data_IF_719764550658
#
_entry.id   IF_719764550658
#
_cell.length_a   1.000
_cell.length_b   1.000
_cell.length_c   1.000
_cell.angle_alpha   90.00
_cell.angle_beta   90.00
_cell.angle_gamma   90.00
#
_symmetry.space_group_name_H-M   'P 1'
#
loop_
_entity.id
_entity.type
_entity.pdbx_description
1 polymer ?
#
# COMPACT_ATOMS: atom_id res chain seq x y z
N UNK A 1 13.60 34.11 -24.90
CA UNK A 1 13.62 34.57 -23.48
C UNK A 1 13.42 32.81 -23.12
N UNK A 2 14.54 32.98 -21.89
CA UNK A 2 14.68 31.76 -20.51
C UNK A 2 13.83 31.84 -20.01
N UNK A 3 12.31 31.08 -19.56
CA UNK A 3 11.62 31.17 -18.84
C UNK A 3 12.44 30.15 -17.74
N UNK A 4 12.04 31.30 -16.17
CA UNK A 4 12.30 30.29 -15.17
C UNK A 4 11.40 29.81 -14.65
N UNK A 5 11.53 28.48 -13.95
CA UNK A 5 10.53 27.90 -13.43
C UNK A 5 11.16 27.05 -11.94
N UNK A 6 9.92 27.17 -10.94
CA UNK A 6 9.97 26.48 -9.94
C UNK A 6 9.59 24.79 -9.58
N UNK A 7 10.66 24.13 -9.61
CA UNK A 7 10.76 22.64 -9.47
C UNK A 7 9.75 22.31 -8.46
N UNK A 8 8.54 21.35 -9.01
CA UNK A 8 7.49 21.37 -7.80
C UNK A 8 7.50 20.24 -6.58
N UNK A 9 9.33 19.61 -7.00
CA UNK A 9 9.63 18.10 -5.62
C UNK A 9 10.49 19.00 -4.94
N UNK A 10 11.67 19.27 -5.44
CA UNK A 10 12.95 20.22 -4.57
C UNK A 10 12.79 21.48 -4.10
N UNK A 11 11.84 21.96 -5.02
CA UNK A 11 11.46 24.16 -4.62
C UNK A 11 12.55 24.78 -5.10
N UNK A 12 13.52 24.21 -5.88
CA UNK A 12 14.72 25.57 -6.48
C UNK A 12 14.32 26.00 -7.87
N UNK A 13 14.64 26.78 -8.12
CA UNK A 13 14.29 27.65 -9.29
C UNK A 13 15.43 27.30 -10.35
N UNK A 14 15.06 26.78 -11.41
CA UNK A 14 15.93 26.31 -13.28
C UNK A 14 15.55 26.92 -13.97
N UNK A 15 16.17 27.21 -14.81
CA UNK A 15 15.86 27.64 -15.87
C UNK A 15 15.22 26.32 -17.11
N UNK A 16 14.25 26.84 -17.66
CA UNK A 16 13.09 25.51 -18.13
C UNK A 16 14.03 25.56 -19.57
N UNK A 17 13.77 24.16 -19.93
CA UNK A 17 14.70 23.55 -21.29
C UNK A 17 13.85 24.02 -22.43
N UNK A 18 14.37 24.69 -23.63
CA UNK A 18 13.59 25.35 -24.65
C UNK A 18 12.47 24.88 -24.86
N UNK A 19 12.49 23.82 -25.52
CA UNK A 19 11.48 23.00 -25.78
C UNK A 19 10.16 22.93 -24.91
N UNK A 20 10.30 22.71 -23.60
CA UNK A 20 9.45 22.18 -23.02
C UNK A 20 9.25 23.75 -22.17
N UNK A 21 9.47 24.91 -21.85
CA UNK A 21 9.35 26.24 -21.25
C UNK A 21 8.44 26.14 -20.14
N UNK A 22 7.39 26.84 -19.83
CA UNK A 22 6.60 26.95 -18.90
C UNK A 22 6.00 25.03 -18.53
N UNK A 23 5.69 24.35 -19.49
CA UNK A 23 5.48 23.34 -18.76
C UNK A 23 5.87 22.23 -18.22
N UNK A 24 7.73 22.87 -18.14
CA UNK A 24 8.24 21.53 -17.43
C UNK A 24 8.07 22.27 -15.86
N UNK A 25 8.13 21.15 -14.93
CA UNK A 25 7.49 20.92 -13.56
C UNK A 25 8.84 20.64 -12.85
N UNK A 26 9.80 19.98 -13.13
CA UNK A 26 10.05 19.41 -12.43
C UNK A 26 12.08 19.60 -13.12
N UNK A 27 13.08 19.93 -12.36
CA UNK A 27 14.43 20.03 -12.92
C UNK A 27 15.59 19.20 -13.19
N UNK A 28 15.35 18.14 -12.73
CA UNK A 28 16.05 16.34 -13.11
C UNK A 28 15.69 15.60 -13.30
N UNK A 29 16.07 14.59 -13.78
CA UNK A 29 16.05 13.37 -13.74
C UNK A 29 15.30 12.41 -12.68
N UNK A 30 15.90 12.82 -11.33
CA UNK A 30 16.01 12.23 -9.88
C UNK A 30 14.51 12.79 -9.42
N UNK A 31 13.78 14.43 -9.62
CA UNK A 31 12.92 14.89 -9.33
C UNK A 31 11.95 14.56 -9.95
N UNK A 32 11.84 13.90 -11.05
CA UNK A 32 11.16 13.44 -12.15
C UNK A 32 10.74 12.27 -11.79
N UNK A 33 11.53 11.35 -11.08
CA UNK A 33 11.56 9.88 -10.69
C UNK A 33 10.91 10.39 -9.12
N UNK A 34 11.21 10.78 -8.51
CA UNK A 34 10.61 11.36 -7.27
C UNK A 34 8.54 11.32 -7.37
N UNK A 35 8.73 12.33 -8.37
CA UNK A 35 7.45 12.72 -8.98
C UNK A 35 6.25 11.27 -9.48
N UNK A 36 7.27 10.72 -10.15
CA UNK A 36 6.52 9.44 -10.80
C UNK A 36 6.20 8.32 -9.55
N UNK A 37 7.50 8.14 -8.51
CA UNK A 37 6.68 7.67 -7.26
C UNK A 37 5.61 8.09 -6.43
N UNK A 38 5.58 9.36 -6.49
CA UNK A 38 4.47 9.61 -5.70
C UNK A 38 2.94 9.49 -6.35
N UNK A 39 3.24 9.76 -7.36
CA UNK A 39 2.16 9.75 -8.30
C UNK A 39 1.81 8.04 -8.08
N UNK A 40 2.30 7.10 -8.36
CA UNK A 40 2.24 5.91 -8.46
C UNK A 40 1.71 5.39 -7.00
N UNK A 41 2.33 6.08 -5.62
CA UNK A 41 1.60 5.63 -4.31
C UNK A 41 0.23 6.48 -4.40
N UNK A 42 0.00 7.60 -4.95
CA UNK A 42 -1.22 8.61 -5.18
C UNK A 42 -2.53 7.30 -6.00
N UNK A 43 -2.03 6.55 -6.83
CA UNK A 43 -2.79 5.49 -7.66
C UNK A 43 -3.31 4.29 -6.83
N UNK A 44 -2.26 3.81 -6.32
CA UNK A 44 -2.06 2.09 -4.90
C UNK A 44 -3.64 3.02 -4.35
N UNK A 45 -3.38 4.15 -3.65
CA UNK A 45 -3.87 4.36 -2.29
C UNK A 45 -5.15 4.68 -2.95
N UNK A 46 -5.67 5.34 -4.01
CA UNK A 46 -7.11 5.45 -4.77
C UNK A 46 -7.59 3.89 -5.07
N UNK A 47 -6.81 2.82 -5.42
CA UNK A 47 -7.26 1.60 -5.60
C UNK A 47 -7.70 1.10 -4.79
N UNK A 48 -6.67 1.38 -3.08
CA UNK A 48 -7.16 0.75 -2.06
C UNK A 48 -8.82 1.54 -1.59
N UNK A 49 -8.89 2.65 -1.72
CA UNK A 49 -9.76 3.07 -1.25
C UNK A 49 -11.48 2.84 -1.95
N UNK A 50 -11.02 2.14 -3.55
CA UNK A 50 -12.16 1.87 -4.45
C UNK A 50 -12.42 0.52 -3.89
N UNK A 51 -11.46 -0.25 -3.91
CA UNK A 51 -11.83 -1.32 -3.51
C UNK A 51 -12.38 -1.87 -2.29
N UNK A 52 -12.35 -0.75 -1.35
CA UNK A 52 -13.36 -1.11 0.21
C UNK A 52 -14.45 -0.34 0.00
N UNK A 53 -14.93 0.53 -0.53
CA UNK A 53 -15.80 0.63 -1.24
C UNK A 53 -16.92 0.05 -2.18
N UNK A 54 -16.53 -0.72 -2.90
CA UNK A 54 -16.84 -1.95 -3.75
C UNK A 54 -17.15 -3.22 -2.59
N UNK A 55 -16.08 -3.35 -1.38
CA UNK A 55 -16.58 -4.26 -0.30
C UNK A 55 -17.74 -4.05 0.43
N UNK A 56 -17.55 -2.84 1.01
CA UNK A 56 -18.70 -2.16 1.78
C UNK A 56 -20.07 -2.48 1.25
N UNK A 57 -20.14 -2.12 -0.38
CA UNK A 57 -21.45 -2.56 -1.17
C UNK A 57 -21.56 -3.52 -1.16
N UNK A 58 -20.64 -4.44 -1.39
CA UNK A 58 -21.11 -6.23 -1.70
C UNK A 58 -21.66 -6.35 -0.41
N UNK A 59 -21.05 -5.96 1.28
CA UNK A 59 -21.43 -6.04 2.18
C UNK A 59 -22.88 -5.67 2.47
N UNK A 60 -23.23 -4.40 2.11
CA UNK A 60 -24.41 -3.78 1.94
C UNK A 60 -25.84 -4.91 1.16
N UNK A 61 -25.07 -5.28 0.32
CA UNK A 61 -25.85 -5.85 -0.88
C UNK A 61 -26.31 -7.46 -0.14
N UNK A 62 -25.93 -7.82 0.32
CA UNK A 62 -25.62 -9.11 1.37
C UNK A 62 -26.63 -9.07 2.46
N UNK A 63 -26.38 -8.30 3.26
CA UNK A 63 -26.98 -8.03 4.27
C UNK A 63 -28.75 -7.87 3.63
N UNK A 64 -29.08 -6.95 3.20
CA UNK A 64 -30.18 -6.73 2.14
C UNK A 64 -30.77 -7.64 2.02
N UNK A 65 -30.07 -8.72 1.39
CA UNK A 65 -30.77 -10.04 0.59
C UNK A 65 -31.06 -10.78 1.75
N UNK A 66 -30.49 -11.47 3.02
CA UNK A 66 -30.69 -11.99 4.28
C UNK A 66 -31.45 -11.57 5.03
N UNK A 67 -31.91 -10.17 5.34
CA UNK A 67 -33.11 -9.30 5.45
C UNK A 67 -34.46 -9.90 5.14
N UNK A 68 -34.21 -9.66 3.56
CA UNK A 68 -35.11 -10.42 2.49
C UNK A 68 -35.77 -11.45 2.99
N UNK A 69 -34.96 -12.23 2.73
CA UNK A 69 -35.00 -13.68 3.12
C UNK A 69 -35.88 -14.00 4.67
N UNK A 70 -35.82 -13.17 5.72
CA UNK A 70 -35.74 -13.41 6.98
C UNK A 70 -37.69 -12.94 7.25
N UNK A 71 -37.55 -11.80 5.96
CA UNK A 71 -39.37 -11.45 5.93
C UNK A 71 -40.27 -12.24 5.21
N UNK A 72 -39.89 -12.80 4.53
CA UNK A 72 -40.45 -14.07 4.00
C UNK A 72 -41.71 -14.79 5.10
N UNK A 73 -42.88 -14.86 4.76
CA UNK A 73 -43.77 -15.52 5.65
C UNK A 73 -43.36 -17.09 5.55
N UNK A 74 -43.05 -17.62 7.04
CA UNK A 74 -43.13 -19.22 6.41
C UNK A 74 -44.11 -19.76 6.15
N UNK A 75 -44.05 -20.92 4.85
CA UNK A 75 -44.84 -21.74 5.09
C UNK A 75 -45.65 -22.38 5.69
N UNK A 76 -46.87 -22.06 5.61
CA UNK A 76 -47.59 -22.92 6.42
C UNK A 76 -47.48 -23.83 7.07
N UNK A 77 -47.67 -24.37 8.21
CA UNK A 77 -47.22 -25.56 9.12
C UNK A 77 -47.78 -26.51 8.78
N UNK A 78 -47.22 -27.36 8.00
CA UNK A 78 -47.53 -29.22 7.66
C UNK A 78 -48.69 -29.68 9.07
N UNK A 79 -49.40 -30.16 8.81
CA UNK A 79 -50.54 -30.35 9.68
C UNK A 79 -50.37 -31.76 10.74
N UNK A 80 -49.33 -32.26 10.72
CA UNK A 80 -48.86 -33.70 11.37
C UNK A 80 -47.61 -33.45 12.06
N UNK A 81 -47.46 -33.52 13.31
CA UNK A 81 -46.93 -34.43 14.17
C UNK A 81 -45.73 -34.70 14.66
N UNK A 82 -45.23 -33.15 15.64
CA UNK A 82 -44.28 -33.43 16.71
C UNK A 82 -43.08 -33.51 16.07
N UNK A 83 -42.51 -32.28 15.90
CA UNK A 83 -40.65 -32.39 15.94
C UNK A 83 -40.50 -32.14 17.33
N UNK A 84 -40.31 -33.47 17.87
CA UNK A 84 -39.20 -33.50 19.01
C UNK A 84 -38.23 -32.60 19.31
N UNK A 85 -37.69 -32.18 18.57
CA UNK A 85 -36.16 -31.61 18.73
C UNK A 85 -36.11 -29.65 18.29
N UNK A 86 -36.84 -29.16 18.69
CA UNK A 86 -37.49 -27.81 18.58
C UNK A 86 -36.06 -27.12 18.91
N UNK A 87 -35.47 -26.74 17.74
CA UNK A 87 -33.74 -25.81 17.78
C UNK A 87 -33.82 -25.41 19.16
N UNK A 88 -32.80 -25.12 20.10
CA UNK A 88 -33.52 -24.06 21.08
C UNK A 88 -33.52 -22.62 20.82
N UNK A 89 -34.43 -22.11 21.52
CA UNK A 89 -35.39 -20.83 21.29
C UNK A 89 -34.49 -19.91 21.04
N UNK A 90 -34.47 -19.89 19.52
CA UNK A 90 -33.83 -18.97 18.85
C UNK A 90 -34.35 -17.15 19.48
N UNK A 91 -35.20 -17.17 20.11
CA UNK A 91 -35.56 -15.89 20.82
C UNK A 91 -34.56 -15.11 21.69
N UNK A 92 -33.86 -15.36 22.38
CA UNK A 92 -33.26 -14.94 22.95
C UNK A 92 -31.95 -14.39 22.23
N UNK A 93 -31.80 -14.40 21.29
CA UNK A 93 -30.62 -14.17 20.09
C UNK A 93 -30.49 -13.12 20.06
N UNK A 94 -30.54 -11.96 19.88
CA UNK A 94 -30.67 -10.31 19.78
C UNK A 94 -30.32 -10.03 20.45
N UNK A 95 -30.68 -9.84 21.96
CA UNK A 95 -30.35 -8.58 23.07
C UNK A 95 -28.44 -9.28 23.46
N UNK A 96 -28.43 -11.13 23.71
CA UNK A 96 -27.39 -11.70 23.66
C UNK A 96 -26.20 -11.20 22.52
N UNK A 97 -26.84 -10.93 21.73
CA UNK A 97 -25.62 -10.46 20.11
C UNK A 97 -25.37 -8.94 20.55
N UNK A 98 -26.38 -7.93 20.84
CA UNK A 98 -26.48 -6.87 21.47
C UNK A 98 -25.29 -6.49 22.79
N UNK A 99 -25.17 -7.62 23.86
CA UNK A 99 -24.61 -7.76 24.70
C UNK A 99 -22.71 -8.11 24.05
N UNK A 100 -23.17 -9.24 23.55
CA UNK A 100 -21.40 -9.39 22.90
C UNK A 100 -21.10 -8.51 22.42
N UNK A 101 -21.75 -7.62 21.05
CA UNK A 101 -20.78 -6.71 20.53
C UNK A 101 -20.40 -5.77 21.45
N UNK A 102 -21.00 -4.77 22.48
CA UNK A 102 -21.04 -4.30 23.41
C UNK A 102 -19.67 -4.75 24.46
N UNK A 103 -19.58 -6.04 24.73
CA UNK A 103 -18.67 -5.99 25.38
C UNK A 103 -16.94 -6.38 24.44
N UNK A 104 -17.32 -6.64 23.07
CA UNK A 104 -15.92 -6.71 22.21
C UNK A 104 -15.59 -5.39 21.54
N UNK A 105 -16.69 -4.02 21.87
CA UNK A 105 -16.46 -2.35 21.85
C UNK A 105 -15.54 -2.23 22.71
N UNK A 106 -16.23 -2.47 23.90
CA UNK A 106 -15.60 -2.06 24.86
C UNK A 106 -13.94 -2.46 25.26
N UNK A 107 -13.95 -4.28 24.63
CA UNK A 107 -12.44 -4.48 24.82
C UNK A 107 -11.40 -4.01 23.53
N UNK A 108 -12.37 -3.72 22.92
CA UNK A 108 -11.71 -2.46 21.21
C UNK A 108 -11.27 -1.24 21.84
N UNK A 109 -12.06 -0.63 22.24
CA UNK A 109 -11.50 0.69 22.92
C UNK A 109 -10.40 0.75 23.81
N UNK A 110 -10.11 -0.35 24.89
CA UNK A 110 -9.35 -0.44 25.73
C UNK A 110 -7.69 -0.76 24.80
N UNK A 111 -8.00 -1.94 24.30
CA UNK A 111 -7.14 -2.47 23.51
C UNK A 111 -6.30 -1.58 22.30
N UNK A 112 -6.91 -0.72 22.02
CA UNK A 112 -6.36 -0.54 20.75
C UNK A 112 -5.27 0.50 21.38
N UNK A 113 -5.26 1.40 22.00
CA UNK A 113 -4.49 2.65 22.36
C UNK A 113 -3.14 1.49 22.46
N UNK A 114 -3.08 0.67 23.22
CA UNK A 114 -2.06 -0.15 23.58
C UNK A 114 -1.58 -0.89 22.59
N UNK A 115 -2.40 -1.45 21.52
CA UNK A 115 -1.86 -1.88 20.29
C UNK A 115 -1.20 -1.05 19.16
N UNK A 116 -1.52 -0.09 19.53
CA UNK A 116 -0.79 1.13 18.52
C UNK A 116 0.41 1.54 19.31
N UNK A 117 0.90 1.84 20.55
CA UNK A 117 1.82 1.99 21.24
C UNK A 117 2.91 0.89 21.24
N UNK A 118 2.08 -0.31 21.37
CA UNK A 118 3.16 -1.40 21.64
C UNK A 118 4.10 -1.61 19.71
N UNK A 119 2.83 -1.47 18.98
CA UNK A 119 2.99 -1.60 17.48
C UNK A 119 4.14 -0.74 16.96
N UNK A 120 3.99 0.84 17.62
CA UNK A 120 5.17 2.03 17.08
C UNK A 120 6.21 1.62 18.26
N UNK A 121 6.26 1.17 19.36
CA UNK A 121 7.64 0.69 19.59
C UNK A 121 8.47 -0.14 19.08
N UNK A 122 7.51 -1.20 18.36
CA UNK A 122 8.47 -2.40 17.29
C UNK A 122 9.06 -1.57 16.29
N UNK A 123 7.71 -1.18 15.80
CA UNK A 123 8.16 -0.35 14.72
C UNK A 123 9.68 0.50 14.52
N UNK A 124 9.70 1.46 15.73
CA UNK A 124 11.00 2.36 16.67
C UNK A 124 12.13 1.82 16.52
N UNK A 125 12.18 0.23 17.33
CA UNK A 125 13.35 -0.48 17.66
C UNK A 125 13.60 -1.52 16.32
N UNK A 126 12.61 -1.78 15.48
CA UNK A 126 13.25 -2.28 14.39
C UNK A 126 14.04 -1.21 12.97
N UNK A 127 13.48 0.09 12.99
CA UNK A 127 14.66 0.92 12.46
C UNK A 127 15.39 1.27 13.17
N UNK A 128 15.89 1.29 14.32
CA UNK A 128 17.30 1.58 15.44
C UNK A 128 18.35 0.31 15.06
N UNK A 129 17.69 -1.10 14.71
CA UNK A 129 18.33 -2.70 14.65
C UNK A 129 19.13 -1.72 13.32
N UNK A 130 18.06 -1.62 11.68
CA UNK A 130 18.18 -1.63 10.61
C UNK A 130 19.33 -0.21 10.72
N UNK A 131 19.45 0.52 11.00
CA UNK A 131 20.31 1.96 11.29
C UNK A 131 21.28 1.07 11.68
N UNK A 132 21.52 0.37 13.11
CA UNK A 132 22.98 -0.52 13.30
C UNK A 132 23.63 -0.83 12.21
N UNK A 133 22.97 -1.78 11.71
CA UNK A 133 23.31 -2.63 10.55
C UNK A 133 24.07 -1.98 9.57
N UNK A 134 23.22 -0.68 8.70
CA UNK A 134 23.95 0.22 7.63
C UNK A 134 24.56 0.75 8.60
N UNK A 135 25.37 1.18 9.69
CA UNK A 135 26.48 1.20 10.25
C UNK A 135 27.54 0.48 10.18
N UNK A 136 27.53 -0.72 10.49
CA UNK A 136 28.34 -1.53 10.67
C UNK A 136 28.30 -2.00 9.03
N UNK A 137 27.70 -1.94 8.13
CA UNK A 137 28.56 -2.23 6.98
C UNK A 137 29.28 -0.89 6.42
N UNK A 138 29.12 0.35 6.53
CA UNK A 138 29.28 1.54 6.42
C UNK A 138 31.00 1.08 7.18
N UNK A 139 31.25 0.83 8.20
CA UNK A 139 32.44 0.87 9.53
C UNK A 139 33.19 -0.42 8.46
N UNK A 140 32.70 -1.29 8.28
CA UNK A 140 32.98 -2.36 7.52
C UNK A 140 33.77 -2.33 6.03
N UNK A 141 32.89 -1.59 5.51
CA UNK A 141 33.68 -0.92 4.05
C UNK A 141 34.61 -0.25 3.86
N UNK A 142 34.56 0.64 5.14
CA UNK A 142 35.89 1.76 5.32
C UNK A 142 37.60 1.39 5.89
N UNK A 143 37.20 -0.41 5.90
CA UNK A 143 38.51 -0.67 6.22
C UNK A 143 38.99 -1.43 5.23
N UNK A 144 38.42 -1.96 3.84
CA UNK A 144 39.45 -2.28 2.53
C UNK A 144 40.07 -1.31 1.24
N UNK A 145 39.37 0.11 1.82
CA UNK A 145 40.86 0.98 1.00
C UNK A 145 41.58 1.55 1.53
N UNK A 146 42.35 0.59 1.53
CA UNK A 146 44.11 0.95 1.82
C UNK A 146 44.33 1.55 0.15
N UNK A 147 45.11 3.03 0.65
CA UNK A 147 45.72 3.89 -0.88
C UNK A 147 46.31 3.12 -1.65
N UNK A 148 46.45 1.96 -1.93
CA UNK A 148 46.59 0.97 -3.04
C UNK A 148 47.07 1.74 -4.38
N UNK A 149 47.87 2.15 -4.60
CA UNK A 149 48.77 2.48 -5.89
C UNK A 149 47.69 2.79 -7.27
N UNK A 150 47.77 4.05 -7.27
CA UNK A 150 47.25 4.46 -8.81
C UNK A 150 47.61 3.75 -9.73
N UNK A 151 47.44 2.57 -9.93
CA UNK A 151 47.65 1.89 -11.41
C UNK A 151 46.82 2.38 -12.94
N UNK A 152 47.74 3.31 -13.38
CA UNK A 152 47.69 3.28 -14.52
C UNK A 152 48.14 2.35 -15.82
N UNK A 153 46.90 1.97 -16.46
CA UNK A 153 46.90 1.19 -17.69
C UNK A 153 45.64 0.65 -17.43
N UNK A 154 45.02 0.63 -18.59
CA UNK A 154 45.07 1.15 -20.02
C UNK A 154 44.17 1.38 -20.61
N UNK A 155 43.70 1.70 -21.82
CA UNK A 155 42.65 2.72 -22.65
C UNK A 155 42.71 0.77 -23.89
N UNK A 156 41.58 0.46 -23.12
CA UNK A 156 40.95 -0.35 -24.26
C UNK A 156 40.16 0.29 -24.92
N UNK A 157 39.98 0.03 -26.63
CA UNK A 157 39.69 0.78 -27.28
C UNK A 157 38.30 -0.39 -27.78
N UNK A 158 36.83 0.25 -27.98
CA UNK A 158 36.00 0.09 -29.08
C UNK A 158 36.36 -1.29 -29.28
N UNK A 159 35.07 -2.34 -28.85
CA UNK A 159 35.06 -3.48 -29.63
C UNK A 159 33.65 -3.01 -29.22
N UNK A 160 33.10 -2.33 -31.20
CA UNK A 160 31.87 -2.60 -31.45
C UNK A 160 30.98 -4.23 -31.03
N UNK A 161 30.04 -4.74 -31.05
CA UNK A 161 29.31 -5.65 -30.80
C UNK A 161 28.10 -5.15 -31.50
N UNK A 162 27.72 -5.60 -32.64
CA UNK A 162 26.70 -5.33 -34.18
C UNK A 162 25.06 -5.26 -33.20
N UNK A 163 24.86 -5.14 -33.59
CA UNK A 163 23.29 -4.57 -33.36
C UNK A 163 22.54 -5.86 -34.45
N UNK A 164 21.79 -6.85 -33.86
CA UNK A 164 21.24 -7.96 -34.25
C UNK A 164 19.69 -7.31 -34.17
N UNK A 165 19.20 -7.08 -35.05
CA UNK A 165 17.97 -6.41 -35.40
C UNK A 165 16.73 -7.35 -35.65
N UNK A 166 16.49 -8.19 -34.22
CA UNK A 166 14.95 -9.16 -34.67
C UNK A 166 13.60 -8.53 -34.80
N UNK A 167 13.69 -8.35 -35.79
CA UNK A 167 11.85 -7.72 -36.08
C UNK A 167 11.04 -9.31 -35.97
N UNK A 168 9.92 -9.50 -35.60
CA UNK A 168 9.19 -10.35 -35.08
C UNK A 168 7.53 -9.50 -35.69
N UNK A 169 7.15 -9.80 -37.39
CA UNK A 169 6.31 -9.21 -37.61
C UNK A 169 4.69 -10.21 -36.90
N UNK A 170 3.69 -9.93 -36.40
CA UNK A 170 2.39 -10.89 -36.15
C UNK A 170 1.49 -11.58 -37.38
N UNK A 171 1.44 -12.96 -37.50
CA UNK A 171 0.42 -13.14 -38.41
C UNK A 171 -0.73 -13.66 -37.30
#
# INVERSE_FOLDING_TARGET
MVVKIRCCECRRVVRAAPQAGERQKVCCPECRAARKRKQARRRRQRDLVGAKEDEVRRQRRHREKVRAAQSRPADPPLADGRDCHAPADSRKSPELRAKAAKIVDVLWRVSRPRLERELMRELLENKARQQQREAEIWQAGEGCHAPGEARSRGKNPAESVDSVDHRHAPG
#
